data_IF_817378331224
#
_entry.id   IF_817378331224
#
_cell.length_a   1.000
_cell.length_b   1.000
_cell.length_c   1.000
_cell.angle_alpha   90.00
_cell.angle_beta   90.00
_cell.angle_gamma   90.00
#
_symmetry.space_group_name_H-M   'P 1'
#
loop_
_entity.id
_entity.type
_entity.pdbx_description
1 polymer ?
#
# COMPACT_ATOMS: atom_id res chain seq x y z
N UNK A 1 7.85 16.52 -16.92
CA UNK A 1 6.82 15.92 -18.02
C UNK A 1 5.37 15.88 -17.14
N UNK A 2 4.26 16.22 -17.34
CA UNK A 2 2.68 16.37 -17.10
C UNK A 2 2.37 15.02 -16.76
N UNK A 3 2.36 14.62 -15.69
CA UNK A 3 2.01 13.45 -14.83
C UNK A 3 0.48 13.86 -15.51
N UNK A 4 -0.27 12.82 -17.00
CA UNK A 4 -1.74 13.00 -17.08
C UNK A 4 -2.97 12.69 -16.34
N UNK A 5 -2.55 12.27 -15.01
CA UNK A 5 -3.33 12.12 -13.75
C UNK A 5 -4.43 10.69 -14.17
N UNK A 6 -4.57 10.58 -15.43
CA UNK A 6 -5.26 9.77 -15.90
C UNK A 6 -5.90 8.25 -15.28
N UNK A 7 -6.24 7.74 -14.73
CA UNK A 7 -6.22 6.54 -14.08
C UNK A 7 -7.12 6.03 -14.69
N UNK A 8 -7.17 4.67 -15.65
CA UNK A 8 -7.95 4.05 -16.32
C UNK A 8 -8.46 2.70 -15.79
N UNK A 9 -9.45 1.83 -15.10
CA UNK A 9 -9.61 1.07 -14.75
C UNK A 9 -9.56 -0.15 -16.02
N UNK A 10 -9.07 -1.32 -16.39
CA UNK A 10 -8.93 -2.07 -16.86
C UNK A 10 -9.24 -3.28 -17.22
N UNK A 11 -9.32 -3.68 -15.60
CA UNK A 11 -9.92 -5.36 -15.41
C UNK A 11 -10.47 -4.99 -13.92
N UNK A 12 -11.30 -5.92 -13.60
CA UNK A 12 -11.91 -6.07 -12.02
C UNK A 12 -12.25 -7.50 -12.10
N UNK A 13 -11.77 -8.38 -10.63
CA UNK A 13 -12.35 -9.47 -10.52
C UNK A 13 -12.72 -9.51 -8.93
N UNK A 14 -13.61 -10.84 -8.66
CA UNK A 14 -13.95 -11.13 -7.76
C UNK A 14 -13.01 -12.51 -7.23
N UNK A 15 -12.62 -12.33 -5.81
CA UNK A 15 -11.55 -13.14 -5.14
C UNK A 15 -12.43 -14.44 -4.43
N UNK A 16 -12.29 -15.67 -4.14
CA UNK A 16 -12.96 -16.14 -2.71
C UNK A 16 -12.34 -15.72 -1.78
N UNK A 17 -11.00 -15.49 -2.20
CA UNK A 17 -9.83 -15.11 -0.37
C UNK A 17 -8.94 -14.46 -1.30
N UNK A 18 -7.96 -14.22 -0.24
CA UNK A 18 -6.40 -13.46 -0.41
C UNK A 18 -5.14 -14.45 0.00
N UNK A 19 -5.37 -15.72 -0.47
CA UNK A 19 -4.68 -16.55 -0.75
C UNK A 19 -3.47 -16.30 -1.90
N UNK A 20 -2.74 -17.04 -2.13
CA UNK A 20 -1.13 -16.86 -2.79
C UNK A 20 -2.21 -17.32 -4.41
N UNK A 21 -2.85 -18.27 -4.33
CA UNK A 21 -3.56 -18.98 -5.50
C UNK A 21 -4.79 -18.71 -6.34
N UNK A 22 -5.51 -17.51 -5.25
CA UNK A 22 -6.57 -16.47 -5.98
C UNK A 22 -5.55 -15.16 -6.46
N UNK A 23 -4.47 -14.82 -6.26
CA UNK A 23 -3.89 -13.68 -6.87
C UNK A 23 -3.15 -13.92 -8.15
N UNK A 24 -2.39 -15.36 -7.74
CA UNK A 24 -2.10 -15.82 -9.19
C UNK A 24 -2.97 -16.03 -10.24
N UNK A 25 -4.04 -17.03 -9.90
CA UNK A 25 -5.46 -17.01 -10.79
C UNK A 25 -5.65 -15.45 -11.42
N UNK A 26 -5.69 -14.16 -10.65
CA UNK A 26 -6.32 -13.12 -10.90
C UNK A 26 -5.04 -12.63 -11.87
N UNK A 27 -3.87 -12.62 -11.57
CA UNK A 27 -2.69 -12.16 -12.34
C UNK A 27 -2.56 -12.42 -13.66
N UNK A 28 -2.30 -14.24 -13.69
CA UNK A 28 -2.70 -14.85 -14.91
C UNK A 28 -3.99 -14.72 -15.95
N UNK A 29 -5.04 -14.08 -15.18
CA UNK A 29 -5.86 -13.47 -16.03
C UNK A 29 -5.56 -12.07 -16.48
N UNK A 30 -4.79 -11.68 -16.01
CA UNK A 30 -4.53 -10.32 -16.71
C UNK A 30 -3.72 -10.11 -17.70
N UNK A 31 -2.70 -11.14 -17.29
CA UNK A 31 -1.60 -11.18 -18.28
C UNK A 31 -2.04 -11.89 -19.68
N UNK A 32 -3.12 -13.03 -19.78
CA UNK A 32 -3.79 -13.48 -20.86
C UNK A 32 -4.82 -12.47 -21.32
N UNK A 33 -5.63 -11.20 -20.43
CA UNK A 33 -6.27 -10.59 -21.51
C UNK A 33 -5.09 -9.75 -21.70
N UNK A 34 -3.98 -9.34 -21.88
CA UNK A 34 -2.84 -8.19 -22.13
C UNK A 34 -2.85 -9.11 -23.04
N UNK A 35 -2.29 -10.58 -23.43
CA UNK A 35 -1.70 -10.74 -24.86
C UNK A 35 -2.57 -10.78 -25.63
N UNK A 36 -4.06 -10.95 -25.27
CA UNK A 36 -5.17 -11.35 -26.22
C UNK A 36 -5.46 -9.32 -26.72
N UNK A 37 -4.69 -8.06 -26.02
CA UNK A 37 -5.17 -6.74 -26.10
C UNK A 37 -3.95 -6.64 -27.06
N UNK A 38 -2.79 -6.70 -27.59
CA UNK A 38 -1.23 -6.79 -27.83
C UNK A 38 -0.93 -5.68 -26.76
N UNK A 39 -1.26 -5.59 -25.69
CA UNK A 39 -0.88 -4.69 -24.31
C UNK A 39 0.70 -5.02 -24.21
N UNK A 40 1.51 -4.49 -24.14
CA UNK A 40 3.10 -4.56 -23.10
C UNK A 40 2.74 -4.60 -21.72
N UNK A 41 3.84 -5.42 -21.07
CA UNK A 41 3.94 -5.62 -19.66
C UNK A 41 4.13 -4.12 -18.75
N UNK A 42 3.56 -4.02 -18.12
CA UNK A 42 3.61 -2.75 -17.38
C UNK A 42 4.91 -2.20 -16.83
N UNK A 43 5.48 -1.53 -16.92
CA UNK A 43 7.07 -1.01 -16.58
C UNK A 43 7.09 -1.07 -14.58
N UNK A 44 6.17 -1.11 -13.89
CA UNK A 44 6.15 -1.23 -12.36
C UNK A 44 4.56 -2.20 -12.57
N UNK A 45 4.51 -2.54 -11.02
CA UNK A 45 3.58 -3.10 -10.63
C UNK A 45 3.58 -2.66 -9.13
N UNK A 46 2.15 -1.84 -8.91
CA UNK A 46 2.36 -0.93 -7.07
C UNK A 46 1.25 -1.99 -6.79
N UNK A 47 1.54 -2.88 -5.56
CA UNK A 47 -0.07 -3.49 -4.87
C UNK A 47 0.30 -2.83 -3.04
N UNK A 48 -0.21 -3.77 -2.48
CA UNK A 48 -0.50 -3.39 -0.98
C UNK A 48 0.58 -4.50 -0.29
N UNK A 49 1.02 -4.40 1.12
CA UNK A 49 1.76 -4.96 1.40
C UNK A 49 1.19 -6.46 1.90
N UNK A 50 0.93 -7.45 1.09
CA UNK A 50 0.41 -8.60 0.92
C UNK A 50 1.35 -9.75 0.44
N UNK A 51 1.37 -10.60 1.52
CA UNK A 51 2.77 -11.53 0.87
C UNK A 51 1.95 -12.72 0.02
N UNK A 52 0.89 -13.01 -0.05
CA UNK A 52 0.28 -13.89 -0.95
C UNK A 52 0.51 -13.19 -2.09
N UNK A 53 -0.42 -11.95 -2.88
CA UNK A 53 0.62 -10.71 -3.64
C UNK A 53 1.61 -10.56 -4.38
N UNK A 54 1.93 -10.17 -3.11
CA UNK A 54 3.40 -10.62 -3.52
C UNK A 54 4.56 -11.56 -3.87
N UNK A 55 3.89 -12.36 -3.84
CA UNK A 55 4.45 -13.70 -4.29
C UNK A 55 4.06 -14.19 -5.89
N UNK A 56 2.82 -13.46 -6.04
CA UNK A 56 2.16 -14.17 -7.23
C UNK A 56 2.69 -13.01 -8.18
N UNK A 57 2.85 -12.15 -7.34
CA UNK A 57 3.46 -10.99 -8.43
C UNK A 57 4.89 -11.23 -9.06
N UNK A 58 5.61 -11.66 -7.99
CA UNK A 58 7.31 -12.24 -8.21
C UNK A 58 7.02 -13.56 -9.04
N UNK A 59 6.12 -14.25 -9.30
CA UNK A 59 6.08 -15.99 -10.17
C UNK A 59 5.86 -15.48 -11.37
N UNK A 60 5.13 -14.59 -11.29
CA UNK A 60 4.07 -14.18 -13.16
C UNK A 60 4.93 -12.92 -13.72
N UNK A 61 5.47 -11.89 -12.87
CA UNK A 61 5.95 -10.78 -13.33
C UNK A 61 7.74 -10.59 -12.77
N UNK A 62 8.49 -11.25 -13.00
CA UNK A 62 9.47 -11.87 -12.47
C UNK A 62 10.97 -10.35 -13.00
N UNK A 63 10.53 -10.02 -14.34
CA UNK A 63 11.32 -8.93 -14.57
C UNK A 63 10.82 -7.71 -14.77
N UNK A 64 9.44 -7.48 -14.07
CA UNK A 64 8.95 -6.05 -13.67
C UNK A 64 8.78 -5.96 -12.37
N UNK A 65 9.62 -4.43 -12.15
CA UNK A 65 9.79 -3.91 -11.15
C UNK A 65 8.59 -3.88 -10.13
N UNK A 66 8.18 -4.05 -9.04
CA UNK A 66 7.16 -4.23 -7.89
C UNK A 66 7.86 -3.64 -6.39
N UNK A 67 6.63 -2.64 -6.81
CA UNK A 67 7.04 -2.05 -5.53
C UNK A 67 5.82 -1.95 -4.64
N UNK A 68 5.60 -1.49 -3.31
CA UNK A 68 4.84 -1.67 -2.41
C UNK A 68 3.97 -0.32 -2.20
N UNK A 69 2.44 -0.26 -1.62
CA UNK A 69 1.61 0.64 -1.51
C UNK A 69 2.05 1.70 -0.53
N UNK A 70 2.94 3.02 -0.33
CA UNK A 70 3.37 3.78 0.59
C UNK A 70 2.26 4.55 1.50
N UNK A 71 1.35 4.49 1.24
CA UNK A 71 -0.21 4.87 2.13
C UNK A 71 -0.43 4.42 2.82
N UNK A 72 -0.57 2.66 2.66
CA UNK A 72 -0.93 1.34 3.50
C UNK A 72 0.47 1.03 4.46
N UNK A 73 1.64 1.17 3.96
CA UNK A 73 2.55 1.30 4.77
C UNK A 73 3.02 2.29 6.13
N UNK A 74 2.40 3.66 5.64
CA UNK A 74 2.38 4.63 6.41
C UNK A 74 1.25 4.59 7.38
N UNK A 75 -0.10 3.93 7.62
CA UNK A 75 -1.05 3.90 7.93
C UNK A 75 -0.88 2.57 8.78
N UNK A 76 0.16 1.63 8.56
CA UNK A 76 0.49 0.44 9.33
C UNK A 76 1.65 1.16 10.25
N UNK A 77 2.38 1.68 9.68
CA UNK A 77 3.79 2.38 11.11
C UNK A 77 3.00 2.85 11.78
N UNK A 78 1.87 4.35 11.41
CA UNK A 78 1.41 4.97 12.24
C UNK A 78 0.66 4.12 13.52
N UNK A 79 -0.11 3.38 12.83
CA UNK A 79 -1.05 2.52 13.75
C UNK A 79 0.07 1.96 14.76
N UNK A 80 1.88 1.46 14.64
CA UNK A 80 2.50 0.50 15.66
C UNK A 80 3.15 2.17 16.61
N UNK A 81 3.26 3.36 15.55
CA UNK A 81 3.54 4.07 16.84
C UNK A 81 2.78 4.48 17.54
N UNK A 82 1.65 4.68 16.99
CA UNK A 82 0.70 5.30 18.39
C UNK A 82 0.55 3.79 19.34
N UNK A 83 0.83 2.66 19.30
CA UNK A 83 0.94 1.73 20.42
C UNK A 83 1.92 2.66 21.50
N UNK A 84 2.47 2.57 21.45
CA UNK A 84 3.70 3.63 22.21
C UNK A 84 3.42 5.22 22.68
N UNK A 85 2.39 6.02 22.19
CA UNK A 85 2.34 7.34 22.19
C UNK A 85 0.57 7.73 21.86
N UNK A 86 -0.37 7.76 22.80
CA UNK A 86 -1.30 8.66 22.78
C UNK A 86 -1.84 9.25 23.69
N UNK A 87 -2.67 10.39 23.53
CA UNK A 87 -3.25 11.27 24.94
C UNK A 87 -4.97 11.26 24.34
N UNK A 88 -5.57 10.86 25.28
CA UNK A 88 -6.92 10.91 25.61
C UNK A 88 -7.46 12.45 25.30
N UNK A 89 -8.35 12.65 24.71
CA UNK A 89 -8.65 14.27 24.58
C UNK A 89 -10.09 14.54 24.78
N UNK A 90 -10.69 15.36 25.52
CA UNK A 90 -12.18 15.22 26.16
C UNK A 90 -13.01 15.61 24.96
N UNK A 91 -13.92 14.90 24.74
CA UNK A 91 -15.03 15.49 23.28
C UNK A 91 -15.72 15.69 23.62
N UNK A 92 -16.60 16.95 23.54
CA UNK A 92 -17.91 17.59 23.58
C UNK A 92 -19.07 16.63 23.00
N UNK A 93 -18.39 15.40 22.18
CA UNK A 93 -19.41 14.47 21.74
C UNK A 93 -19.29 12.92 22.24
N UNK A 94 -20.29 13.01 23.31
CA UNK A 94 -20.55 11.36 23.78
C UNK A 94 -20.03 10.13 22.78
N UNK A 95 -19.85 10.24 21.42
CA UNK A 95 -20.08 8.96 20.83
C UNK A 95 -18.68 8.22 20.17
N UNK A 96 -17.76 9.13 20.29
CA UNK A 96 -16.34 8.63 19.44
C UNK A 96 -15.14 8.77 20.86
N UNK A 97 -14.53 7.12 21.32
CA UNK A 97 -13.19 7.24 21.62
C UNK A 97 -12.30 7.99 20.66
N UNK A 98 -11.82 9.84 21.09
CA UNK A 98 -10.73 10.62 20.06
C UNK A 98 -9.40 10.26 21.19
N UNK A 99 -8.42 9.68 20.25
CA UNK A 99 -7.05 9.77 20.96
C UNK A 99 -6.37 11.06 19.81
N UNK A 100 -5.75 12.12 20.27
CA UNK A 100 -4.67 12.90 19.47
C UNK A 100 -2.94 11.66 19.47
N UNK A 101 -2.29 12.25 18.51
CA UNK A 101 -1.29 11.35 18.60
C UNK A 101 -0.36 12.33 19.89
N UNK A 102 0.60 12.11 19.96
CA UNK A 102 1.92 12.91 20.78
C UNK A 102 2.56 13.70 20.01
N UNK A 103 3.34 15.03 20.26
CA UNK A 103 4.19 15.32 19.70
C UNK A 103 5.36 14.21 19.32
N UNK A 104 5.72 13.46 20.25
CA UNK A 104 7.34 12.34 20.03
C UNK A 104 6.59 11.11 18.93
N UNK A 105 5.00 10.74 18.81
CA UNK A 105 4.27 10.13 18.19
C UNK A 105 4.44 10.93 16.36
N UNK A 106 4.48 12.55 16.22
CA UNK A 106 4.15 12.75 14.82
C UNK A 106 5.68 13.16 14.87
N UNK A 107 6.50 13.58 15.57
CA UNK A 107 8.31 13.76 15.34
C UNK A 107 8.57 12.39 14.84
N UNK A 108 8.33 11.29 15.28
CA UNK A 108 8.74 9.79 14.32
C UNK A 108 8.15 9.65 13.60
N UNK A 109 7.16 10.01 13.41
CA UNK A 109 6.36 9.79 12.01
C UNK A 109 7.03 10.29 10.64
N UNK A 110 7.15 11.77 11.39
CA UNK A 110 8.14 12.73 10.27
C UNK A 110 9.44 11.69 9.93
N UNK A 111 9.92 11.43 10.84
CA UNK A 111 11.53 11.06 10.67
C UNK A 111 11.12 9.66 9.68
N UNK A 112 10.73 9.07 9.96
CA UNK A 112 10.00 7.61 9.26
C UNK A 112 9.79 8.35 7.76
N UNK A 113 8.65 9.20 7.18
CA UNK A 113 8.53 10.49 6.25
C UNK A 113 10.14 10.52 5.75
N UNK A 114 10.78 10.87 6.07
CA UNK A 114 12.22 11.40 5.71
C UNK A 114 13.02 10.63 5.00
N UNK A 115 13.09 9.25 6.13
CA UNK A 115 13.78 8.47 5.80
C UNK A 115 13.27 7.17 4.34
N UNK A 116 11.95 7.57 4.41
CA UNK A 116 10.81 6.59 2.99
C UNK A 116 11.70 7.61 1.61
N UNK A 117 11.39 8.88 1.99
CA UNK A 117 11.49 9.87 1.05
C UNK A 117 13.51 10.29 0.47
N UNK A 118 14.28 9.45 1.52
CA UNK A 118 15.37 9.91 1.15
C UNK A 118 15.82 9.33 -0.30
N UNK A 119 16.69 10.18 -0.75
CA UNK A 119 17.06 10.29 -2.19
C UNK A 119 18.29 9.62 -3.09
N UNK A 120 19.02 9.42 -1.33
CA UNK A 120 20.02 8.78 -1.89
C UNK A 120 20.63 8.10 -0.70
N UNK A 121 21.26 6.51 -0.80
CA UNK A 121 21.43 5.63 -0.03
C UNK A 121 22.30 5.93 1.56
N UNK A 122 23.28 6.95 1.69
CA UNK A 122 23.89 7.22 2.29
C UNK A 122 22.62 7.75 3.34
N UNK A 123 22.28 9.41 2.63
CA UNK A 123 20.71 10.19 3.62
C UNK A 123 19.84 9.12 4.14
N UNK A 124 19.48 7.81 3.33
CA UNK A 124 18.70 6.90 4.11
C UNK A 124 19.64 5.92 5.37
N UNK A 125 20.24 5.84 5.41
CA UNK A 125 21.36 5.21 6.52
C UNK A 125 21.46 6.07 7.76
N UNK A 126 21.63 7.44 6.96
CA UNK A 126 21.89 8.31 8.37
C UNK A 126 20.34 8.42 8.81
N UNK A 127 19.26 8.60 8.69
CA UNK A 127 18.31 8.70 8.65
C UNK A 127 17.49 7.53 9.38
N UNK A 128 17.73 6.23 9.30
CA UNK A 128 18.11 5.36 10.00
C UNK A 128 18.26 5.30 11.85
N UNK A 129 19.47 6.13 11.44
CA UNK A 129 21.02 6.44 12.97
C UNK A 129 19.49 7.02 13.68
N UNK A 130 19.05 8.60 13.17
CA UNK A 130 17.90 9.32 13.58
C UNK A 130 16.72 8.60 13.72
N UNK A 131 16.41 8.22 13.37
CA UNK A 131 15.24 6.73 14.12
C UNK A 131 15.68 5.91 15.15
N UNK A 132 16.30 5.51 15.11
CA UNK A 132 16.87 4.44 16.22
C UNK A 132 17.29 5.15 17.13
N UNK A 133 18.02 6.73 17.39
CA UNK A 133 17.86 7.18 18.76
C UNK A 133 16.92 7.91 19.30
N UNK A 134 16.00 8.22 18.72
CA UNK A 134 14.41 8.00 19.01
C UNK A 134 13.72 7.35 19.90
N UNK A 135 13.67 6.18 18.73
CA UNK A 135 13.19 5.07 19.43
C UNK A 135 13.89 3.40 19.07
N UNK A 136 14.20 2.75 20.03
CA UNK A 136 15.07 1.30 19.72
C UNK A 136 13.65 0.35 19.38
N UNK A 137 12.42 0.71 20.15
CA UNK A 137 11.47 -0.48 20.08
C UNK A 137 11.08 -0.18 18.30
N UNK A 138 10.57 0.91 18.07
CA UNK A 138 10.04 1.24 17.13
C UNK A 138 10.91 1.08 15.88
N UNK A 139 12.17 1.31 16.04
CA UNK A 139 13.31 0.80 14.82
C UNK A 139 13.41 -0.20 14.89
N UNK A 140 13.44 -1.57 15.60
CA UNK A 140 13.29 -2.92 16.02
C UNK A 140 12.31 -3.17 15.43
N UNK A 141 10.98 -2.52 15.46
CA UNK A 141 9.84 -3.09 14.56
C UNK A 141 9.84 -2.89 13.06
N UNK A 142 10.52 -1.69 12.59
CA UNK A 142 10.68 -1.17 11.17
C UNK A 142 11.48 -1.80 10.33
N UNK A 143 12.98 -2.49 10.92
CA UNK A 143 14.08 -3.51 10.31
C UNK A 143 13.26 -5.06 10.49
N UNK A 144 11.84 -4.88 11.17
CA UNK A 144 11.71 -6.52 10.91
C UNK A 144 11.12 -6.63 9.82
N UNK A 145 9.95 -5.78 10.30
CA UNK A 145 8.51 -5.43 9.36
C UNK A 145 8.41 -4.24 8.41
N UNK A 146 9.46 -3.30 7.73
CA UNK A 146 9.53 -2.51 6.55
C UNK A 146 10.63 -2.54 6.05
N UNK A 147 12.05 -2.45 6.42
CA UNK A 147 12.91 -2.52 5.73
C UNK A 147 13.28 -3.62 5.25
N UNK A 148 13.12 -5.19 5.32
CA UNK A 148 12.91 -5.86 4.42
C UNK A 148 12.62 -5.88 3.21
N UNK A 149 11.68 -5.05 2.91
CA UNK A 149 11.32 -4.19 1.63
C UNK A 149 11.74 -3.08 0.84
N UNK A 150 12.87 -2.38 1.41
CA UNK A 150 13.19 -1.07 1.68
C UNK A 150 13.82 -0.60 -0.32
N UNK A 151 13.72 -2.05 -0.87
CA UNK A 151 14.06 -1.64 -2.44
C UNK A 151 12.69 -1.67 -3.36
N UNK A 152 11.69 -2.01 -2.51
CA UNK A 152 10.10 -1.78 -2.59
C UNK A 152 9.49 -0.54 -2.49
N UNK A 153 10.16 0.44 -1.70
CA UNK A 153 9.44 1.02 -0.67
C UNK A 153 10.54 2.54 -0.67
N UNK A 154 11.49 2.49 -0.60
CA UNK A 154 12.55 3.85 -0.29
C UNK A 154 12.52 4.47 -1.65
N UNK A 155 12.57 5.78 -1.92
CA UNK A 155 13.08 6.83 -2.99
C UNK A 155 13.84 6.33 -3.84
N UNK A 156 15.19 6.25 -3.43
CA UNK A 156 16.73 6.01 -3.91
C UNK A 156 16.48 5.04 -4.77
N UNK A 157 15.74 3.64 -4.26
CA UNK A 157 15.88 2.73 -4.42
C UNK A 157 14.46 2.60 -5.60
N UNK A 158 13.27 2.91 -5.32
CA UNK A 158 12.26 2.64 -6.17
C UNK A 158 12.40 3.71 -7.40
N UNK A 159 13.15 5.08 -7.20
CA UNK A 159 12.95 5.80 -8.54
C UNK A 159 13.84 5.40 -9.83
N UNK A 160 14.20 4.39 -9.82
CA UNK A 160 15.17 3.75 -10.46
C UNK A 160 14.14 2.74 -12.09
N UNK A 161 13.27 2.98 -11.41
CA UNK A 161 11.93 2.45 -12.48
C UNK A 161 11.22 3.37 -12.59
N UNK A 162 10.93 3.79 -14.04
CA UNK A 162 9.49 4.71 -14.42
C UNK A 162 8.34 4.54 -14.17
N UNK A 163 8.23 5.25 -13.11
CA UNK A 163 6.85 4.64 -11.99
C UNK A 163 6.08 6.37 -12.34
N UNK A 164 6.07 6.99 -12.59
CA UNK A 164 5.74 8.34 -13.10
C UNK A 164 5.24 9.11 -12.04
N UNK A 165 5.72 8.83 -10.70
CA UNK A 165 5.78 9.15 -9.68
C UNK A 165 4.46 8.72 -8.59
N UNK A 166 3.74 7.83 -9.32
CA UNK A 166 3.21 6.72 -8.96
C UNK A 166 3.64 5.50 -7.43
N UNK A 167 3.03 5.84 -6.45
CA UNK A 167 3.72 5.13 -4.89
C UNK A 167 2.57 4.86 -4.00
N UNK A 168 1.07 5.04 -4.83
CA UNK A 168 0.13 4.81 -3.81
C UNK A 168 -0.97 4.35 -4.42
N UNK A 169 -1.58 3.23 -4.04
CA UNK A 169 -3.03 2.27 -4.75
C UNK A 169 -4.24 3.75 -4.59
N UNK A 170 -4.51 4.63 -4.21
CA UNK A 170 -5.67 5.57 -3.61
C UNK A 170 -6.62 5.77 -5.42
N UNK A 171 -6.14 5.41 -6.28
CA UNK A 171 -7.33 5.52 -7.08
C UNK A 171 -7.75 4.34 -7.55
N UNK A 172 -7.00 3.06 -7.25
CA UNK A 172 -7.68 1.22 -6.85
C UNK A 172 -8.76 1.46 -5.98
N UNK A 173 -8.08 2.23 -4.53
CA UNK A 173 -9.07 2.38 -3.38
C UNK A 173 -10.08 3.03 -3.42
N UNK A 174 -10.04 4.40 -3.80
CA UNK A 174 -11.35 5.03 -4.32
C UNK A 174 -12.42 4.36 -5.63
N UNK A 175 -11.89 3.45 -6.58
CA UNK A 175 -12.91 2.86 -7.58
C UNK A 175 -13.88 1.47 -6.64
N UNK A 176 -12.81 0.95 -5.21
CA UNK A 176 -13.19 -0.26 -4.65
C UNK A 176 -14.02 -0.03 -3.98
N UNK A 177 -14.04 1.75 -3.08
CA UNK A 177 -14.96 2.31 -2.22
C UNK A 177 -16.15 2.51 -2.72
N UNK A 178 -16.11 3.11 -4.46
CA UNK A 178 -17.46 3.04 -4.92
C UNK A 178 -18.30 1.91 -5.35
N UNK A 179 -17.60 0.67 -5.70
CA UNK A 179 -17.61 -0.98 -5.37
C UNK A 179 -18.76 -1.05 -4.13
N UNK A 180 -17.98 -0.89 -2.87
CA UNK A 180 -18.26 -1.49 -1.65
C UNK A 180 -19.92 -0.41 -1.19
N UNK A 181 -19.28 1.02 -1.20
CA UNK A 181 -20.68 1.18 -0.99
C UNK A 181 -21.82 1.44 -1.71
N UNK A 182 -22.01 0.78 -3.26
CA UNK A 182 -22.86 0.38 -3.76
C UNK A 182 -23.46 -1.12 -3.07
N UNK A 183 -22.43 -1.99 -2.82
CA UNK A 183 -23.01 -3.75 -2.55
C UNK A 183 -23.42 -3.68 -1.04
N UNK A 184 -23.27 -2.07 -0.29
CA UNK A 184 -23.47 -2.40 1.05
C UNK A 184 -23.17 -3.04 2.22
N UNK A 185 -22.22 -4.24 1.75
CA UNK A 185 -21.74 -5.02 2.37
C UNK A 185 -20.66 -5.70 1.85
N UNK A 186 -19.94 -6.07 3.05
CA UNK A 186 -17.97 -6.75 2.44
C UNK A 186 -18.61 -8.30 2.63
N UNK A 187 -19.53 -8.36 2.74
CA UNK A 187 -19.67 -9.64 2.99
C UNK A 187 -21.23 -10.53 1.98
N UNK A 188 -21.08 -11.57 1.38
CA UNK A 188 -21.69 -12.49 -0.08
C UNK A 188 -21.11 -13.21 -0.70
N UNK A 189 -21.76 -13.62 -1.98
CA UNK A 189 -21.19 -14.25 -2.86
C UNK A 189 -21.63 -13.27 -4.10
N UNK A 190 -21.01 -14.30 -5.38
CA UNK A 190 -21.65 -13.26 -6.78
C UNK A 190 -22.51 -13.05 -6.87
N UNK A 191 -23.78 -14.04 -6.72
CA UNK A 191 -25.31 -13.73 -6.71
C UNK A 191 -25.73 -13.19 -5.81
N UNK A 192 -25.40 -12.36 -4.68
CA UNK A 192 -25.89 -11.01 -4.22
C UNK A 192 -25.31 -10.03 -4.89
N UNK A 193 -24.16 -9.95 -5.21
CA UNK A 193 -23.32 -8.69 -6.13
C UNK A 193 -24.20 -8.50 -7.37
N UNK A 194 -24.40 -9.80 -7.96
CA UNK A 194 -25.37 -9.69 -9.56
C UNK A 194 -26.75 -9.20 -9.17
N UNK A 195 -27.76 -9.74 -7.82
CA UNK A 195 -28.65 -8.96 -7.41
C UNK A 195 -28.65 -7.67 -7.53
N UNK A 196 -27.63 -6.95 -6.58
CA UNK A 196 -27.07 -5.62 -6.44
C UNK A 196 -27.64 -4.77 -8.21
N UNK A 197 -27.09 -5.59 -9.41
CA UNK A 197 -26.62 -5.35 -10.35
C UNK A 197 -27.63 -4.91 -11.20
N UNK A 198 -28.90 -5.75 -11.20
CA UNK A 198 -30.20 -5.66 -11.64
C UNK A 198 -31.09 -4.06 -11.22
N UNK A 199 -31.64 -3.71 -11.97
CA UNK A 199 -32.50 -2.75 -11.28
C UNK A 199 -33.60 -2.57 -10.53
#
# INVERSE_FOLDING_TARGET
MANMNTVLPIAQCWLPGEAEEDFTWALTKLQQLMVATEVGQPSVVIADRDQACMNAIGHLFPEVSSLVCRWHMNRNVLAKTRTVGQVEIVNPVLSQDKYENTVATDYFMELFYIAVDSSTETAFEENLVKIRSKSVELADYLDLHRWKYKEKLVTCRSSQYLNFGYRDTSAVEGTHSKCKAWLETSRGDLYKAFKKLLP
#
